data_IF_754058359842
#
_entry.id   IF_754058359842
#
_cell.length_a   1.000
_cell.length_b   1.000
_cell.length_c   1.000
_cell.angle_alpha   90.00
_cell.angle_beta   90.00
_cell.angle_gamma   90.00
#
_symmetry.space_group_name_H-M   'P 1'
#
loop_
_entity.id
_entity.type
_entity.pdbx_description
1 polymer ?
#
# COMPACT_ATOMS: atom_id res chain seq x y z
N UNK A 1 -40.99 -14.52 -13.08
CA UNK A 1 -40.12 -13.49 -12.84
C UNK A 1 -39.40 -13.26 -11.91
N UNK A 2 -38.05 -13.90 -11.99
CA UNK A 2 -37.51 -14.14 -10.47
C UNK A 2 -36.56 -12.55 -10.61
N UNK A 3 -37.00 -11.56 -9.39
CA UNK A 3 -36.48 -10.55 -9.09
C UNK A 3 -34.74 -10.78 -8.83
N UNK A 4 -34.35 -10.04 -9.38
CA UNK A 4 -32.55 -10.10 -9.30
C UNK A 4 -32.12 -9.18 -8.07
N UNK A 5 -31.78 -10.04 -6.94
CA UNK A 5 -31.18 -9.46 -6.09
C UNK A 5 -30.24 -8.49 -6.70
N UNK A 6 -29.89 -7.26 -5.94
CA UNK A 6 -28.59 -6.61 -6.00
C UNK A 6 -27.83 -6.95 -5.10
N UNK A 7 -27.12 -8.05 -5.79
CA UNK A 7 -25.65 -8.62 -4.96
C UNK A 7 -24.47 -7.37 -5.04
N UNK A 8 -25.50 -6.13 -4.36
CA UNK A 8 -23.80 -5.53 -4.10
C UNK A 8 -22.93 -6.30 -3.23
N UNK A 9 -21.74 -5.65 -3.88
CA UNK A 9 -20.25 -6.52 -3.75
C UNK A 9 -20.76 -5.91 -2.23
N UNK A 10 -19.50 -7.20 -1.37
CA UNK A 10 -19.62 -6.43 0.61
C UNK A 10 -18.91 -4.76 0.27
N UNK A 11 -19.58 -3.91 1.03
CA UNK A 11 -18.47 -2.64 1.13
C UNK A 11 -17.35 -3.16 1.73
N UNK A 12 -16.66 -2.69 0.68
CA UNK A 12 -15.30 -2.44 0.79
C UNK A 12 -14.61 -1.97 2.23
N UNK A 13 -14.20 -2.34 3.34
CA UNK A 13 -13.80 -1.22 4.62
C UNK A 13 -12.63 -0.94 4.42
N UNK A 14 -12.30 -0.49 3.06
CA UNK A 14 -11.57 0.64 2.79
C UNK A 14 -12.16 2.10 1.74
N UNK A 15 -13.44 1.62 1.80
CA UNK A 15 -13.86 2.47 0.65
C UNK A 15 -13.80 4.14 1.33
N UNK A 16 -13.78 4.27 2.42
CA UNK A 16 -13.50 5.51 2.97
C UNK A 16 -12.24 5.34 3.83
N UNK A 17 -11.13 4.90 3.45
CA UNK A 17 -9.77 4.94 3.95
C UNK A 17 -8.90 6.24 4.01
N UNK A 18 -8.50 6.94 5.03
CA UNK A 18 -8.03 7.93 4.55
C UNK A 18 -5.79 7.91 5.18
N UNK A 19 -5.73 6.81 5.17
CA UNK A 19 -4.68 6.13 5.53
C UNK A 19 -4.18 4.99 5.19
N UNK A 20 -3.55 4.91 3.66
CA UNK A 20 -3.10 3.51 3.28
C UNK A 20 -1.87 3.07 3.51
N UNK A 21 -1.57 1.60 3.75
CA UNK A 21 0.03 1.36 3.24
C UNK A 21 -0.26 0.19 2.13
N UNK A 22 0.96 0.23 1.05
CA UNK A 22 1.17 -0.60 0.12
C UNK A 22 2.59 -0.91 0.67
N UNK A 23 2.83 -2.45 0.58
CA UNK A 23 4.10 -3.28 0.87
C UNK A 23 4.75 -3.33 -0.37
N UNK A 24 5.87 -3.39 -0.98
CA UNK A 24 6.48 -3.86 -2.10
C UNK A 24 7.91 -3.85 -1.98
N UNK A 25 8.67 -4.85 -1.54
CA UNK A 25 10.16 -4.51 -1.15
C UNK A 25 11.18 -5.46 -2.06
N UNK A 26 10.64 -6.24 -3.16
CA UNK A 26 11.21 -6.70 -3.83
C UNK A 26 10.50 -7.92 -4.89
N UNK A 27 11.08 -8.48 -5.89
CA UNK A 27 11.72 -7.93 -6.88
C UNK A 27 11.52 -7.07 -7.82
N UNK A 28 12.49 -6.72 -8.89
CA UNK A 28 11.94 -5.64 -10.05
C UNK A 28 11.07 -5.76 -10.63
N UNK A 29 11.22 -7.20 -11.14
CA UNK A 29 9.74 -7.73 -12.12
C UNK A 29 8.87 -7.91 -11.67
N UNK A 30 8.54 -7.98 -10.43
CA UNK A 30 7.67 -7.78 -9.86
C UNK A 30 6.85 -6.55 -9.18
N UNK A 31 8.00 -5.55 -8.74
CA UNK A 31 7.49 -4.56 -8.53
C UNK A 31 7.06 -3.90 -10.20
N UNK A 32 7.44 -3.77 -11.12
CA UNK A 32 6.95 -3.75 -12.06
C UNK A 32 5.75 -4.00 -12.45
N UNK A 33 5.35 -5.17 -12.47
CA UNK A 33 4.01 -5.95 -12.33
C UNK A 33 2.82 -5.53 -11.57
N UNK A 34 3.22 -4.96 -10.33
CA UNK A 34 2.77 -4.38 -9.09
C UNK A 34 2.18 -3.02 -9.49
N UNK A 35 2.71 -2.38 -10.32
CA UNK A 35 2.23 -0.87 -10.36
C UNK A 35 0.88 -0.76 -10.80
N UNK A 36 0.75 -1.82 -11.74
CA UNK A 36 -0.70 -1.66 -12.13
C UNK A 36 -1.56 -2.00 -10.85
N UNK A 37 -1.81 -2.32 -10.29
CA UNK A 37 -2.15 -2.98 -9.23
C UNK A 37 -2.15 -1.47 -8.26
N UNK A 38 -0.85 -0.87 -7.91
CA UNK A 38 -0.66 0.08 -7.59
C UNK A 38 -1.21 1.19 -8.07
N UNK A 39 -1.34 1.64 -9.36
CA UNK A 39 -2.44 2.15 -9.99
C UNK A 39 -4.28 1.91 -9.68
N UNK A 40 -4.19 0.70 -9.20
CA UNK A 40 -5.80 0.33 -8.98
C UNK A 40 -5.89 1.13 -7.19
N UNK A 41 -5.11 0.75 -7.01
CA UNK A 41 -4.98 1.24 -5.12
C UNK A 41 -5.14 2.90 -5.24
N UNK A 42 -4.67 3.69 -6.19
CA UNK A 42 -4.45 5.14 -5.91
C UNK A 42 -5.84 5.88 -6.81
N UNK A 43 -6.46 5.24 -7.38
CA UNK A 43 -7.84 5.39 -8.14
C UNK A 43 -9.18 4.51 -7.46
N UNK A 44 -9.11 3.72 -6.48
CA UNK A 44 -10.15 3.40 -5.53
C UNK A 44 -10.35 4.36 -3.92
N UNK A 45 -8.36 4.55 -4.00
CA UNK A 45 -7.90 5.67 -2.80
C UNK A 45 -7.93 7.15 -3.16
N UNK A 46 -8.57 7.67 -3.86
CA UNK A 46 -7.87 8.78 -5.06
C UNK A 46 -7.57 9.94 -3.55
N UNK A 47 -8.43 10.39 -2.70
CA UNK A 47 -8.45 11.12 -1.24
C UNK A 47 -7.50 10.77 0.01
N UNK A 48 -7.06 9.41 -0.21
CA UNK A 48 -6.14 8.74 1.13
C UNK A 48 -4.67 9.25 0.57
N UNK A 49 -3.90 9.23 2.10
CA UNK A 49 -2.71 9.52 1.32
C UNK A 49 -2.44 8.26 1.91
N UNK A 50 -1.41 7.61 0.61
CA UNK A 50 -0.85 6.62 0.33
C UNK A 50 0.57 6.55 0.34
N UNK A 51 1.25 5.87 1.51
CA UNK A 51 2.42 5.07 1.79
C UNK A 51 3.21 4.12 1.30
N UNK A 52 3.78 4.30 0.09
CA UNK A 52 4.70 2.82 0.04
C UNK A 52 5.68 2.20 0.95
N UNK A 53 5.84 1.27 1.42
CA UNK A 53 7.20 0.31 2.56
C UNK A 53 7.55 -0.37 0.93
N UNK A 54 9.17 0.04 1.14
CA UNK A 54 10.11 -0.55 0.25
C UNK A 54 11.31 -0.52 0.29
N UNK A 55 12.24 -0.68 -0.21
CA UNK A 55 13.56 -0.83 -0.35
C UNK A 55 14.40 0.33 -0.64
N UNK A 56 15.53 0.69 -0.45
CA UNK A 56 16.20 1.85 -0.86
C UNK A 56 16.46 1.59 -2.76
N UNK A 57 16.57 0.42 -2.70
CA UNK A 57 16.61 0.32 -4.72
C UNK A 57 15.40 0.47 -5.50
N UNK A 58 14.20 0.88 -4.73
CA UNK A 58 12.75 1.66 -5.73
C UNK A 58 12.91 2.90 -5.14
N UNK A 59 13.37 3.58 -4.32
CA UNK A 59 12.66 5.01 -4.02
C UNK A 59 13.02 5.84 -5.16
N UNK A 60 13.56 6.06 -5.80
CA UNK A 60 13.75 6.99 -7.05
C UNK A 60 12.66 6.93 -8.11
N UNK A 61 12.99 5.33 -8.26
CA UNK A 61 11.68 4.73 -9.01
C UNK A 61 10.00 5.04 -8.58
N UNK A 62 9.80 4.78 -7.64
CA UNK A 62 8.98 5.22 -6.97
C UNK A 62 8.10 6.28 -6.44
N UNK A 63 9.15 7.45 -6.21
CA UNK A 63 8.81 9.00 -6.64
C UNK A 63 8.81 9.45 -7.31
N UNK A 64 8.62 8.75 -8.54
CA UNK A 64 8.36 9.24 -10.31
C UNK A 64 7.14 9.01 -10.54
N UNK A 65 6.87 7.75 -9.56
CA UNK A 65 5.04 7.20 -9.31
C UNK A 65 4.08 7.97 -8.99
N UNK A 66 3.00 8.59 -9.99
CA UNK A 66 1.89 9.63 -9.62
C UNK A 66 0.94 8.72 -8.54
N UNK A 67 1.34 7.54 -7.82
CA UNK A 67 0.40 6.63 -7.12
C UNK A 67 0.81 6.81 -5.23
N UNK A 68 1.67 7.51 -5.29
CA UNK A 68 1.93 7.51 -3.74
C UNK A 68 2.77 8.96 -2.83
N UNK A 69 1.80 9.08 -1.78
CA UNK A 69 2.39 10.80 -1.28
C UNK A 69 3.32 10.04 -0.53
N UNK A 70 3.78 9.59 -0.02
CA UNK A 70 5.60 9.01 0.44
C UNK A 70 5.82 8.06 0.17
N UNK A 71 7.15 7.65 0.34
CA UNK A 71 8.02 6.52 0.13
C UNK A 71 8.78 6.19 1.15
N UNK A 72 8.75 4.84 1.80
CA UNK A 72 9.59 4.92 3.55
C UNK A 72 10.19 3.44 2.63
N UNK A 73 11.79 3.68 2.85
CA UNK A 73 13.21 2.66 2.00
C UNK A 73 13.28 1.59 2.87
N UNK A 74 12.64 1.73 4.62
CA UNK A 74 13.60 0.85 5.62
C UNK A 74 12.39 -0.81 5.77
N UNK A 75 11.51 -0.64 4.61
CA UNK A 75 10.78 -2.01 4.70
C UNK A 75 11.56 -2.98 4.72
N UNK A 76 12.56 -3.53 4.83
CA UNK A 76 13.63 -4.41 5.22
C UNK A 76 14.62 -4.36 6.24
N UNK A 77 14.31 -4.08 7.58
CA UNK A 77 14.95 -3.78 8.51
C UNK A 77 16.43 -4.82 8.99
N UNK A 78 17.34 -4.90 8.83
CA UNK A 78 18.52 -5.53 9.27
C UNK A 78 18.70 -5.39 10.40
N UNK A 79 18.04 -5.50 11.74
CA UNK A 79 18.19 -6.18 12.74
C UNK A 79 17.11 -5.55 14.01
N UNK A 80 17.12 -6.43 15.01
CA UNK A 80 15.67 -6.81 15.78
C UNK A 80 15.68 -5.38 15.91
N UNK A 81 16.42 -4.24 16.45
CA UNK A 81 16.07 -2.99 16.69
C UNK A 81 14.96 -1.82 16.06
N UNK A 82 15.63 -2.41 14.99
CA UNK A 82 14.88 -1.49 13.55
C UNK A 82 13.56 -2.15 13.39
N UNK A 83 13.71 -4.10 12.84
CA UNK A 83 12.52 -4.63 13.47
C UNK A 83 11.24 -4.14 14.30
N UNK A 84 11.25 -3.56 15.47
CA UNK A 84 10.87 -3.04 16.64
C UNK A 84 10.34 -1.76 16.71
N UNK A 85 11.37 -0.68 15.71
CA UNK A 85 10.83 0.36 15.52
C UNK A 85 9.85 0.74 14.47
N UNK A 86 10.36 -0.49 13.42
CA UNK A 86 9.08 -0.30 12.13
C UNK A 86 7.83 -0.86 12.56
N UNK A 87 7.70 -1.84 13.32
CA UNK A 87 6.12 -2.21 14.35
C UNK A 87 5.59 -1.25 14.88
N UNK A 88 6.70 -0.65 15.68
CA UNK A 88 5.87 1.05 16.50
C UNK A 88 5.13 1.48 15.43
N UNK A 89 5.73 2.04 14.18
CA UNK A 89 6.17 3.12 13.35
C UNK A 89 4.37 2.69 12.93
N UNK A 90 4.57 1.33 12.46
CA UNK A 90 3.29 1.13 11.37
C UNK A 90 1.96 0.91 12.74
N UNK A 91 2.22 0.15 13.06
CA UNK A 91 1.36 0.62 14.81
C UNK A 91 0.54 1.86 15.23
N UNK A 92 1.59 3.29 15.12
CA UNK A 92 1.42 4.24 15.52
C UNK A 92 0.80 4.41 14.65
N UNK A 93 1.53 4.40 13.38
CA UNK A 93 -0.10 5.47 11.90
C UNK A 93 -1.06 5.28 11.73
N UNK A 94 -1.46 4.09 12.50
CA UNK A 94 -2.89 3.75 12.65
C UNK A 94 -3.78 3.59 10.95
N UNK A 95 -3.01 2.91 9.97
CA UNK A 95 -3.53 2.61 8.27
C UNK A 95 -5.07 1.91 8.48
N UNK A 96 -6.07 2.31 8.13
CA UNK A 96 -6.83 1.92 7.89
C UNK A 96 -7.02 0.69 7.10
N UNK A 97 -6.36 0.56 5.97
CA UNK A 97 -5.89 -0.67 5.49
C UNK A 97 -5.00 -0.45 4.61
N UNK A 98 -3.90 -1.92 4.34
CA UNK A 98 -2.53 -2.33 3.72
C UNK A 98 -2.71 -3.22 2.80
N UNK A 99 -2.36 -3.21 1.97
CA UNK A 99 -2.25 -3.91 0.70
C UNK A 99 -0.88 -4.51 0.58
N UNK A 100 -0.60 -5.52 0.96
CA UNK A 100 0.93 -6.27 0.99
C UNK A 100 1.01 -7.15 -0.73
N UNK A 101 1.76 -6.21 -0.85
CA UNK A 101 1.72 -6.58 -2.70
C UNK A 101 3.16 -7.96 -2.78
N UNK A 102 3.60 -8.31 -1.36
CA UNK A 102 5.32 -9.08 -1.19
C UNK A 102 4.97 -10.45 -1.71
#
# INVERSE_FOLDING_TARGET
MAKAENLASPVNPGASAKEVLVIKLSALGDFVLALGAMKAVREFHPSARITLLTTPFFEDFASHCPYFDAVETDGRPATMKATTALLARIRKAKYDIIYDFQ
#
